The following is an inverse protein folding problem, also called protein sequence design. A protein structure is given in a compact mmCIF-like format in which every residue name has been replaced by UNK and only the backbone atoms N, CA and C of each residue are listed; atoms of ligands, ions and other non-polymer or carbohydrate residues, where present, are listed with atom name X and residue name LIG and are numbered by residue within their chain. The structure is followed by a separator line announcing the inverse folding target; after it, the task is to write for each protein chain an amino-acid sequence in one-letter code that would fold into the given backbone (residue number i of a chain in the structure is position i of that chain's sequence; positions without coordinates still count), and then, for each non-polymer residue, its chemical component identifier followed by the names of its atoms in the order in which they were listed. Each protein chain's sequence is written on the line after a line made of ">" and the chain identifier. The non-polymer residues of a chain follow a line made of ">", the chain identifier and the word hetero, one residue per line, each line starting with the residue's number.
data_IF_646665387072
#
_entry.id   IF_646665387072
#
_cell.length_a   1.000
_cell.length_b   1.000
_cell.length_c   1.000
_cell.angle_alpha   90.00
_cell.angle_beta   90.00
_cell.angle_gamma   90.00
#
_symmetry.space_group_name_H-M   'P 1'
#
loop_
_entity.id
_entity.type
_entity.pdbx_description
1 polymer ?
#
# COMPACT_ATOMS: atom_id res chain seq x y z
N UNK A 1 -7.90 -12.81 -4.07
CA UNK A 1 -8.57 -12.54 -3.08
C UNK A 1 -7.95 -11.22 -2.40
N UNK A 2 -9.35 -10.00 -2.23
CA UNK A 2 -8.87 -8.88 -2.13
C UNK A 2 -8.07 -9.15 -0.77
N UNK A 3 -6.81 -8.04 -0.57
CA UNK A 3 -6.09 -8.02 1.16
C UNK A 3 -5.99 -6.42 0.80
N UNK A 4 -5.88 -5.87 1.99
CA UNK A 4 -4.90 -4.91 1.92
C UNK A 4 -2.92 -4.97 2.77
N UNK A 5 -2.36 -4.39 2.05
CA UNK A 5 -1.04 -3.98 2.39
C UNK A 5 -0.52 -2.84 2.62
N UNK A 6 0.27 -3.12 3.64
CA UNK A 6 1.25 -1.39 4.01
C UNK A 6 2.38 -1.40 2.73
N UNK A 7 2.58 -0.40 2.15
CA UNK A 7 3.43 0.13 1.30
C UNK A 7 4.94 0.72 1.82
N UNK A 8 4.67 0.45 3.16
CA UNK A 8 6.15 0.55 4.19
C UNK A 8 7.05 -0.64 4.16
N UNK A 9 8.38 -0.36 5.12
CA UNK A 9 9.08 -1.29 5.29
C UNK A 9 8.21 -2.36 6.28
N UNK A 10 7.44 -2.61 6.99
CA UNK A 10 6.52 -3.48 7.78
C UNK A 10 5.89 -4.47 6.73
N UNK A 11 5.22 -4.07 5.84
CA UNK A 11 4.57 -5.24 5.01
C UNK A 11 3.39 -6.00 5.52
N UNK A 12 2.53 -5.06 6.29
CA UNK A 12 1.70 -5.45 7.75
C UNK A 12 0.26 -5.52 6.04
N UNK A 13 -0.38 -6.88 6.49
CA UNK A 13 -0.95 -7.30 5.33
C UNK A 13 -2.81 -7.66 6.20
N UNK A 14 -3.84 -7.17 5.74
CA UNK A 14 -4.92 -6.99 6.42
C UNK A 14 -6.29 -7.26 5.97
N UNK A 15 -7.30 -8.08 6.29
CA UNK A 15 -8.12 -8.52 4.94
C UNK A 15 -9.25 -7.41 5.21
N UNK A 16 -9.15 -6.57 5.70
CA UNK A 16 -9.98 -5.34 6.02
C UNK A 16 -9.59 -3.80 5.55
N UNK A 17 -9.94 -3.13 4.65
CA UNK A 17 -9.99 -1.82 4.57
C UNK A 17 -8.93 -0.86 5.90
N UNK A 18 -8.41 -0.04 5.64
CA UNK A 18 -7.71 0.42 6.96
C UNK A 18 -6.81 1.30 7.20
N UNK A 19 -6.12 1.70 8.09
CA UNK A 19 -4.70 2.00 7.99
C UNK A 19 -3.56 0.99 8.35
N UNK A 20 -2.18 1.47 8.34
CA UNK A 20 -1.35 0.83 8.56
C UNK A 20 -1.22 1.12 10.86
N UNK A 21 -1.32 -0.20 11.25
CA UNK A 21 -0.80 0.11 13.01
C UNK A 21 0.65 -0.12 13.65
N UNK A 22 1.00 -0.74 12.41
CA UNK A 22 2.75 -1.29 13.37
C UNK A 22 3.39 0.10 13.60
N UNK A 23 3.76 -0.20 14.72
CA UNK A 23 4.30 1.28 15.59
C UNK A 23 5.29 1.36 14.66
N UNK A 24 6.47 0.38 14.55
CA UNK A 24 7.51 0.99 13.60
C UNK A 24 8.04 1.29 12.33
N UNK A 25 6.23 1.26 11.67
CA UNK A 25 6.43 1.87 10.24
C UNK A 25 6.28 2.92 10.47
N UNK A 26 7.21 3.58 8.97
CA UNK A 26 7.37 5.21 8.19
C UNK A 26 5.62 5.03 7.65
N UNK A 27 5.00 4.15 7.35
CA UNK A 27 3.78 4.35 7.02
C UNK A 27 2.76 4.35 8.32
N UNK A 28 2.99 4.65 9.59
CA UNK A 28 1.66 3.94 10.21
C UNK A 28 1.09 5.13 10.26
N UNK A 29 -0.19 4.66 10.42
CA UNK A 29 -1.58 5.69 10.18
C UNK A 29 -1.86 5.97 8.44
N UNK A 30 -1.16 5.55 7.69
CA UNK A 30 -1.45 5.75 6.10
C UNK A 30 -2.19 4.09 5.67
N UNK A 31 -3.19 4.64 4.51
CA UNK A 31 -4.03 3.51 4.21
C UNK A 31 -3.16 2.56 3.59
N UNK A 32 -3.83 1.72 4.22
CA UNK A 32 -3.35 0.23 3.36
C UNK A 32 -3.61 0.22 1.69
N UNK A 33 -2.98 -0.30 1.40
CA UNK A 33 -3.04 -0.77 -0.16
C UNK A 33 -3.75 -1.85 -0.70
N UNK A 34 -4.55 -1.79 -1.36
CA UNK A 34 -5.53 -2.78 -2.09
C UNK A 34 -4.41 -3.68 -2.78
N UNK A 35 -3.96 -5.49 -2.62
CA UNK A 35 -3.54 -6.41 -3.54
C UNK A 35 -4.47 -7.23 -3.57
N UNK A 36 -5.42 -7.56 -4.96
CA UNK A 36 -5.57 -8.61 -5.52
C UNK A 36 -4.73 -9.60 -6.18
N UNK A 37 -3.60 -9.94 -5.47
CA UNK A 37 -2.15 -10.79 -5.49
C UNK A 37 -3.09 -12.28 -5.33
N UNK A 38 -2.65 -13.05 -5.96
CA UNK A 38 -2.79 -14.50 -5.85
C UNK A 38 -1.68 -15.35 -5.41
N UNK A 39 -0.81 -15.04 -5.76
CA UNK A 39 1.00 -15.44 -5.66
C UNK A 39 1.33 -14.97 -4.24
N UNK A 40 1.01 -14.31 -3.59
CA UNK A 40 0.96 -13.76 -2.01
C UNK A 40 2.70 -12.73 -2.48
N UNK A 41 2.70 -12.13 -3.89
CA UNK A 41 3.43 -11.53 -4.19
C UNK A 41 3.03 -9.85 -3.90
N UNK A 42 3.63 -9.65 -3.38
CA UNK A 42 2.83 -7.62 -3.16
C UNK A 42 4.05 -6.79 -3.90
N UNK A 43 5.14 -6.73 -4.33
CA UNK A 43 6.32 -5.88 -5.14
C UNK A 43 5.70 -5.33 -5.81
N UNK A 44 4.75 -6.02 -7.04
CA UNK A 44 3.96 -5.12 -7.79
C UNK A 44 3.07 -4.08 -7.47
N UNK A 45 2.59 -4.34 -6.45
CA UNK A 45 1.65 -3.30 -6.04
C UNK A 45 2.25 -2.55 -4.95
N UNK A 46 3.20 -2.85 -4.56
CA UNK A 46 4.26 -1.34 -3.89
C UNK A 46 5.08 -0.77 -4.59
N UNK A 47 5.27 -1.26 -5.91
CA UNK A 47 6.11 -0.33 -7.16
C UNK A 47 5.38 0.51 -7.52
N UNK A 48 4.58 0.03 -7.81
CA UNK A 48 2.97 0.46 -8.78
C UNK A 48 2.98 1.76 -8.23
N UNK A 49 2.95 1.90 -6.71
CA UNK A 49 2.15 3.12 -6.17
C UNK A 49 2.99 4.09 -5.64
N UNK A 50 4.45 4.31 -6.26
CA UNK A 50 5.84 4.87 -6.10
C UNK A 50 5.86 6.05 -7.04
N UNK A 51 4.67 6.48 -8.26
CA UNK A 51 4.11 7.58 -8.66
C UNK A 51 3.13 8.20 -8.74
N UNK A 52 3.35 8.80 -7.08
CA UNK A 52 2.68 9.92 -7.30
C UNK A 52 3.19 11.10 -7.72
N UNK A 53 3.23 11.07 -9.13
CA UNK A 53 3.32 11.97 -10.16
C UNK A 53 1.84 13.06 -10.46
N UNK A 54 1.89 14.25 -9.14
CA UNK A 54 1.15 15.12 -9.62
C UNK A 54 1.60 15.93 -11.12
N UNK A 55 1.26 16.14 -11.90
CA UNK A 55 1.08 16.97 -12.98
C UNK A 55 -0.36 17.02 -13.21
N UNK A 56 -1.01 17.25 -12.39
CA UNK A 56 -2.04 18.57 -12.68
C UNK A 56 -1.44 19.82 -12.79
N UNK A 57 -1.04 20.17 -14.24
CA UNK A 57 -1.20 21.34 -14.44
C UNK A 57 -1.66 21.67 -15.93
N UNK A 58 -3.10 21.65 -16.02
CA UNK A 58 -3.42 22.51 -17.12
C UNK A 58 -3.24 23.52 -17.51
N UNK A 59 -2.56 24.07 -18.46
CA UNK A 59 -2.44 25.14 -19.75
C UNK A 59 -2.02 25.36 -20.81
#
# INVERSE_FOLDING_TARGET
>A
MTHYVCSGECHGESKNPGVCQAEDCNKKGQPLLACDCEDWNHDKVLNEKSEDGRDDEEL
#
